data_IF_467147481014
#
_entry.id   IF_467147481014
#
_cell.length_a   1.000
_cell.length_b   1.000
_cell.length_c   1.000
_cell.angle_alpha   90.00
_cell.angle_beta   90.00
_cell.angle_gamma   90.00
#
_symmetry.space_group_name_H-M   'P 1'
#
loop_
_entity.id
_entity.type
_entity.pdbx_description
1 polymer ?
#
# COMPACT_ATOMS: atom_id res chain seq x y z
N UNK A 1 -6.09 42.32 -9.37
CA UNK A 1 -8.06 42.57 -9.20
C UNK A 1 -8.16 42.76 -8.02
N UNK A 2 -8.99 43.86 -7.75
CA UNK A 2 -9.32 44.41 -6.28
C UNK A 2 -10.20 44.09 -5.38
N UNK A 3 -9.55 44.47 -4.06
CA UNK A 3 -9.90 44.03 -2.79
C UNK A 3 -11.46 44.91 -2.81
N UNK A 4 -12.54 44.31 -2.97
CA UNK A 4 -13.93 45.63 -2.76
C UNK A 4 -14.07 45.08 -1.18
N UNK A 5 -14.74 46.71 -0.79
CA UNK A 5 -14.88 47.13 0.10
C UNK A 5 -16.61 46.02 0.78
N UNK A 6 -16.24 45.54 1.74
CA UNK A 6 -17.34 44.20 2.14
C UNK A 6 -19.11 45.59 2.51
N UNK A 7 -18.67 46.88 2.59
CA UNK A 7 -19.97 47.06 3.03
C UNK A 7 -20.65 47.79 1.88
N UNK A 8 -19.88 47.70 0.30
CA UNK A 8 -21.47 47.65 -0.95
C UNK A 8 -21.32 46.92 -1.55
N UNK A 9 -22.94 46.90 -2.21
CA UNK A 9 -23.51 45.92 -2.57
C UNK A 9 -23.04 45.58 -4.35
N UNK A 10 -23.20 44.68 -4.90
CA UNK A 10 -22.28 44.06 -6.10
C UNK A 10 -22.70 45.17 -6.97
N UNK A 11 -23.23 46.01 -7.56
CA UNK A 11 -23.34 46.73 -8.35
C UNK A 11 -22.42 48.61 -7.82
N UNK A 12 -21.73 48.35 -6.37
CA UNK A 12 -21.12 49.33 -5.99
C UNK A 12 -21.65 50.45 -4.75
N UNK A 13 -23.30 50.17 -4.85
CA UNK A 13 -24.04 51.29 -3.97
C UNK A 13 -24.06 50.50 -2.33
N UNK A 14 -24.12 51.33 -1.83
CA UNK A 14 -23.93 51.26 0.14
C UNK A 14 -24.54 50.59 0.28
N UNK A 15 -24.38 50.00 1.07
CA UNK A 15 -25.66 48.69 2.58
C UNK A 15 -26.37 49.21 3.15
N UNK A 16 -27.59 49.53 3.21
CA UNK A 16 -28.23 50.18 4.32
C UNK A 16 -27.17 49.40 5.65
N UNK A 17 -27.39 50.66 6.90
CA UNK A 17 -27.13 50.28 8.08
C UNK A 17 -27.32 48.78 8.50
N UNK A 18 -28.79 48.60 8.72
CA UNK A 18 -29.43 47.43 9.48
C UNK A 18 -29.23 46.36 8.31
N UNK A 19 -29.00 46.12 6.97
CA UNK A 19 -28.53 45.15 6.18
C UNK A 19 -27.14 44.93 6.54
N UNK A 20 -26.06 45.84 7.15
CA UNK A 20 -24.96 45.99 6.95
C UNK A 20 -25.02 45.10 8.69
N UNK A 21 -25.65 45.58 9.50
CA UNK A 21 -25.50 44.83 10.64
C UNK A 21 -25.80 43.53 10.52
N UNK A 22 -26.84 43.19 10.20
CA UNK A 22 -27.33 41.66 9.89
C UNK A 22 -26.24 41.00 8.64
N UNK A 23 -25.81 41.12 7.96
CA UNK A 23 -24.46 40.54 7.64
C UNK A 23 -23.18 40.50 8.17
N UNK A 24 -23.02 41.36 9.39
CA UNK A 24 -21.74 41.32 9.96
C UNK A 24 -22.42 40.21 11.50
N UNK A 25 -23.53 39.78 11.75
CA UNK A 25 -23.61 39.54 12.30
C UNK A 25 -23.85 37.56 12.01
N UNK A 26 -24.17 37.70 10.78
CA UNK A 26 -24.38 36.09 9.98
C UNK A 26 -23.08 36.00 9.89
N UNK A 27 -21.81 36.55 9.52
CA UNK A 27 -20.34 36.66 9.40
C UNK A 27 -20.01 36.01 10.37
N UNK A 28 -20.70 36.63 11.87
CA UNK A 28 -19.97 36.81 13.33
C UNK A 28 -20.65 34.97 13.39
N UNK A 29 -21.57 34.79 12.90
CA UNK A 29 -22.37 33.29 13.55
C UNK A 29 -22.14 32.02 12.58
N UNK A 30 -21.54 32.46 10.95
CA UNK A 30 -20.65 31.34 10.55
C UNK A 30 -19.54 31.19 10.87
N UNK A 31 -18.87 32.27 11.67
CA UNK A 31 -17.37 31.97 12.50
C UNK A 31 -17.64 30.98 13.33
N UNK A 32 -18.47 31.41 14.30
CA UNK A 32 -18.41 30.16 15.41
C UNK A 32 -19.35 29.22 14.85
N UNK A 33 -20.14 28.88 14.04
CA UNK A 33 -20.56 27.74 13.42
C UNK A 33 -19.08 27.02 12.88
N UNK A 34 -17.82 27.69 12.24
CA UNK A 34 -16.90 27.00 11.44
C UNK A 34 -16.05 26.40 12.54
N UNK A 35 -15.93 27.22 14.01
CA UNK A 35 -15.44 26.92 15.45
C UNK A 35 -15.75 25.87 15.92
N UNK A 36 -17.23 25.90 16.17
CA UNK A 36 -17.82 24.57 16.28
C UNK A 36 -17.26 23.67 15.46
N UNK A 37 -17.45 23.51 13.96
CA UNK A 37 -17.37 22.68 13.51
C UNK A 37 -16.19 22.17 13.55
N UNK A 38 -15.29 22.69 13.88
CA UNK A 38 -13.93 22.53 13.64
C UNK A 38 -13.69 21.28 15.28
N UNK A 39 -14.31 22.06 16.39
CA UNK A 39 -13.77 21.41 17.70
C UNK A 39 -14.59 19.73 17.66
N UNK A 40 -16.14 20.22 16.84
CA UNK A 40 -16.63 18.72 17.06
C UNK A 40 -16.20 17.81 16.08
N UNK A 41 -15.07 18.33 14.94
CA UNK A 41 -14.41 17.66 13.98
C UNK A 41 -13.31 16.77 15.18
N UNK A 42 -12.76 17.67 15.91
CA UNK A 42 -11.77 17.31 16.41
C UNK A 42 -12.00 16.20 17.54
N UNK A 43 -13.11 16.07 18.46
CA UNK A 43 -13.35 15.48 19.16
C UNK A 43 -14.10 14.00 18.98
N UNK A 44 -14.70 14.44 17.59
CA UNK A 44 -15.46 12.85 17.05
C UNK A 44 -13.68 11.98 16.70
N UNK A 45 -12.75 12.76 15.98
CA UNK A 45 -11.47 11.87 16.00
C UNK A 45 -11.09 11.78 16.95
N UNK A 46 -11.13 12.39 18.01
CA UNK A 46 -10.36 11.49 19.26
C UNK A 46 -10.97 10.26 19.74
N UNK A 47 -12.41 10.49 19.50
CA UNK A 47 -13.64 9.00 20.14
C UNK A 47 -13.00 8.32 19.07
N UNK A 48 -12.14 8.08 18.26
CA UNK A 48 -12.12 7.13 17.31
C UNK A 48 -10.48 6.04 17.81
N UNK A 49 -10.90 4.96 17.92
CA UNK A 49 -9.68 4.18 17.99
C UNK A 49 -8.85 4.01 16.51
N UNK A 50 -7.96 4.57 16.61
CA UNK A 50 -7.30 4.62 15.46
C UNK A 50 -6.83 3.66 14.73
N UNK A 51 -6.49 2.38 15.68
CA UNK A 51 -6.45 0.97 15.71
C UNK A 51 -7.70 0.21 15.21
N UNK A 52 -8.80 0.88 15.04
CA UNK A 52 -10.05 0.06 14.44
C UNK A 52 -9.56 0.12 13.18
N UNK A 53 -9.28 1.83 12.62
CA UNK A 53 -9.20 2.32 11.59
C UNK A 53 -8.58 1.13 10.53
N UNK A 54 -7.58 1.31 11.36
CA UNK A 54 -6.42 0.16 10.84
C UNK A 54 -6.99 -1.74 10.38
N UNK A 55 -8.01 -1.82 11.12
CA UNK A 55 -9.10 -2.84 11.09
C UNK A 55 -9.37 -3.29 9.76
N UNK A 56 -9.86 -2.08 9.68
CA UNK A 56 -11.35 -1.96 8.89
C UNK A 56 -10.67 -1.25 7.33
N UNK A 57 -9.40 -0.95 7.40
CA UNK A 57 -8.51 -0.60 6.36
C UNK A 57 -8.27 -2.18 5.57
N UNK A 58 -7.66 -3.06 6.54
CA UNK A 58 -7.22 -4.58 6.18
C UNK A 58 -8.57 -5.22 5.73
N UNK A 59 -9.17 -5.42 6.64
CA UNK A 59 -10.81 -5.82 6.22
C UNK A 59 -11.25 -5.29 4.68
N UNK A 60 -11.03 -4.18 4.01
CA UNK A 60 -11.25 -3.83 3.04
C UNK A 60 -11.05 -4.17 1.94
N UNK A 61 -9.32 -4.65 2.45
CA UNK A 61 -8.00 -5.06 1.09
C UNK A 61 -8.74 -6.45 1.06
N UNK A 62 -8.86 -6.98 2.23
CA UNK A 62 -8.69 -8.47 2.33
C UNK A 62 -10.34 -8.79 1.21
N UNK A 63 -10.82 -7.97 1.13
CA UNK A 63 -12.36 -8.13 0.70
C UNK A 63 -12.15 -7.71 -1.48
N UNK A 64 -11.35 -6.98 -1.54
CA UNK A 64 -10.59 -6.70 -2.33
C UNK A 64 -9.86 -7.23 -3.48
N UNK A 65 -9.27 -8.56 -1.84
CA UNK A 65 -8.13 -9.59 -2.93
C UNK A 65 -8.68 -10.67 -2.59
N UNK A 66 -10.48 -10.98 -2.31
CA UNK A 66 -10.75 -12.08 -2.27
C UNK A 66 -11.17 -13.33 -3.53
N UNK A 67 -10.20 -14.10 -4.19
CA UNK A 67 -10.24 -14.77 -5.11
C UNK A 67 -12.03 -15.42 -4.99
N UNK A 68 -12.27 -15.90 -4.10
CA UNK A 68 -13.40 -16.62 -3.46
C UNK A 68 -15.17 -16.20 -3.96
N UNK A 69 -14.90 -14.62 -3.99
CA UNK A 69 -16.13 -13.97 -3.89
C UNK A 69 -15.99 -12.63 -4.33
N UNK A 70 -16.80 -12.54 -5.16
CA UNK A 70 -16.38 -11.21 -6.23
C UNK A 70 -17.20 -10.22 -5.39
N UNK A 71 -16.53 -9.08 -4.62
CA UNK A 71 -17.03 -8.14 -4.14
C UNK A 71 -18.43 -7.64 -4.44
N UNK A 72 -19.13 -7.65 -3.25
CA UNK A 72 -20.27 -6.87 -3.32
C UNK A 72 -20.57 -5.54 -3.44
N UNK A 73 -19.36 -5.09 -3.69
CA UNK A 73 -19.11 -3.21 -3.93
C UNK A 73 -18.55 -2.93 -5.17
N UNK A 74 -18.71 -2.16 -5.99
CA UNK A 74 -17.56 -1.35 -7.24
C UNK A 74 -16.68 -1.44 -6.92
N UNK A 75 -15.47 -1.54 -7.55
CA UNK A 75 -13.72 -1.48 -6.86
C UNK A 75 -13.37 -0.19 -7.05
N UNK A 76 -14.60 0.97 -7.53
CA UNK A 76 -14.15 2.29 -7.10
C UNK A 76 -14.51 2.81 -5.55
N UNK A 77 -15.66 2.42 -5.43
CA UNK A 77 -16.10 2.45 -4.40
C UNK A 77 -15.37 2.16 -3.07
N UNK A 78 -14.75 0.75 -3.22
CA UNK A 78 -13.84 0.63 -2.30
C UNK A 78 -12.68 0.37 -2.07
N UNK A 79 -11.84 1.85 -3.29
CA UNK A 79 -11.21 2.29 -3.76
C UNK A 79 -11.10 3.81 -2.37
N UNK A 80 -12.30 4.61 -2.59
CA UNK A 80 -12.63 5.65 -2.40
C UNK A 80 -12.68 5.59 -0.91
N UNK A 81 -13.23 4.17 -0.14
CA UNK A 81 -13.67 3.90 1.07
C UNK A 81 -12.50 4.07 1.71
N UNK A 82 -11.58 3.24 1.01
CA UNK A 82 -9.95 2.65 1.54
C UNK A 82 -9.34 4.29 1.78
N UNK A 83 -9.48 5.18 0.86
CA UNK A 83 -8.73 6.64 0.75
C UNK A 83 -9.60 7.26 1.97
N UNK A 84 -10.74 7.43 1.79
CA UNK A 84 -11.28 8.26 3.66
C UNK A 84 -11.02 7.22 4.64
N UNK A 85 -10.72 6.19 5.14
CA UNK A 85 -10.27 5.20 5.75
C UNK A 85 -8.30 5.94 6.15
N UNK A 86 -7.33 5.87 4.85
CA UNK A 86 -6.51 7.17 4.61
C UNK A 86 -6.31 7.82 5.74
N UNK A 87 -6.97 8.70 4.78
CA UNK A 87 -7.17 10.78 5.48
C UNK A 87 -7.46 10.62 6.78
N UNK A 88 -8.51 9.81 7.39
CA UNK A 88 -8.40 9.76 8.24
C UNK A 88 -7.78 9.10 9.43
N UNK A 89 -6.68 7.79 8.98
CA UNK A 89 -5.86 7.82 9.63
C UNK A 89 -4.81 8.93 9.93
N UNK A 90 -4.50 9.52 8.57
CA UNK A 90 -3.22 10.66 8.64
C UNK A 90 -3.60 11.58 9.27
N UNK A 91 -5.20 12.26 9.19
CA UNK A 91 -5.74 12.57 10.39
C UNK A 91 -5.70 12.71 11.70
N UNK A 92 -5.51 11.16 12.41
CA UNK A 92 -5.18 10.89 13.40
C UNK A 92 -3.82 11.06 14.23
N UNK A 93 -2.88 11.03 13.04
CA UNK A 93 -1.36 10.60 13.21
C UNK A 93 -1.33 12.26 13.76
N UNK A 94 -1.73 13.65 13.17
CA UNK A 94 -1.80 14.81 13.15
C UNK A 94 -2.13 14.87 14.85
N UNK A 95 -2.96 14.52 14.90
CA UNK A 95 -3.61 14.81 16.47
C UNK A 95 -2.55 14.13 17.37
N UNK A 96 -2.48 13.03 17.63
CA UNK A 96 -1.51 12.14 18.40
C UNK A 96 -0.08 12.70 18.46
N UNK A 97 0.65 13.25 17.25
CA UNK A 97 1.35 13.53 17.35
C UNK A 97 1.44 14.78 18.35
N UNK A 98 0.72 15.62 17.96
CA UNK A 98 0.88 16.93 19.07
C UNK A 98 0.27 16.40 20.45
N UNK A 99 -0.94 15.59 20.80
CA UNK A 99 -1.00 15.41 22.01
C UNK A 99 -0.41 14.18 23.13
N UNK A 100 0.45 13.06 22.19
CA UNK A 100 0.89 12.05 22.88
C UNK A 100 1.68 11.81 21.86
N UNK A 101 2.86 11.88 22.17
CA UNK A 101 4.21 11.22 21.24
C UNK A 101 4.24 9.83 21.36
N UNK A 102 3.86 9.32 22.60
CA UNK A 102 3.92 7.62 22.97
C UNK A 102 2.93 7.08 21.82
N UNK A 103 1.72 6.91 22.03
CA UNK A 103 0.82 6.49 21.57
C UNK A 103 1.31 6.69 19.78
N UNK A 104 1.54 8.16 19.06
CA UNK A 104 2.01 7.97 17.94
C UNK A 104 3.00 7.37 17.53
N UNK A 105 4.19 7.13 17.94
CA UNK A 105 5.34 5.60 17.64
C UNK A 105 4.53 4.60 17.43
N UNK A 106 3.85 4.07 18.67
CA UNK A 106 2.83 3.10 18.35
C UNK A 106 2.08 2.99 16.95
N UNK A 107 1.34 3.79 16.95
CA UNK A 107 0.31 3.86 15.63
C UNK A 107 1.51 4.10 14.19
N UNK A 108 2.25 5.03 14.08
CA UNK A 108 3.93 4.94 13.16
C UNK A 108 3.86 3.28 12.76
N UNK A 109 4.73 2.48 13.80
CA UNK A 109 4.80 1.36 13.80
C UNK A 109 3.85 0.26 12.73
N UNK A 110 2.26 0.58 13.27
CA UNK A 110 1.20 -0.30 13.01
C UNK A 110 1.17 0.16 11.27
N UNK A 111 1.13 1.37 10.85
CA UNK A 111 1.22 2.05 9.88
C UNK A 111 2.12 1.27 8.79
N UNK A 112 3.66 1.13 9.30
CA UNK A 112 4.82 0.53 8.66
C UNK A 112 4.29 -1.07 8.39
N UNK A 113 3.76 -1.76 9.33
CA UNK A 113 3.36 -3.21 9.57
C UNK A 113 2.56 -3.93 8.31
N UNK A 114 1.49 -2.21 8.39
CA UNK A 114 0.25 -2.78 7.60
C UNK A 114 0.88 -2.41 5.98
N UNK A 115 1.38 -1.62 5.76
CA UNK A 115 2.29 -1.05 4.33
C UNK A 115 3.17 -2.38 3.93
N UNK A 116 4.15 -2.75 4.56
CA UNK A 116 4.79 -3.95 4.59
C UNK A 116 3.98 -5.42 3.81
N UNK A 117 2.88 -5.53 4.68
CA UNK A 117 1.14 -6.61 4.33
C UNK A 117 0.92 -6.04 3.26
N UNK A 118 0.51 -4.96 2.83
CA UNK A 118 0.19 -4.80 1.40
C UNK A 118 1.18 -5.30 0.29
N UNK A 119 2.47 -4.55 0.76
CA UNK A 119 3.52 -4.71 -0.32
C UNK A 119 3.75 -6.05 -0.39
N UNK A 120 3.67 -6.91 0.63
CA UNK A 120 3.98 -8.33 0.29
C UNK A 120 2.65 -9.13 -0.45
N UNK A 121 1.15 -8.66 -0.21
CA UNK A 121 0.18 -9.11 -0.81
C UNK A 121 0.11 -8.58 -2.57
N UNK A 122 0.76 -7.51 -2.76
CA UNK A 122 0.90 -7.16 -4.39
C UNK A 122 1.83 -8.06 -4.74
N UNK A 123 3.38 -8.28 -3.94
CA UNK A 123 4.32 -8.93 -4.84
C UNK A 123 3.71 -9.97 -5.25
N UNK A 124 3.08 -11.17 -4.15
CA UNK A 124 2.23 -12.40 -4.11
C UNK A 124 1.60 -12.26 -5.55
N UNK A 125 0.67 -11.55 -5.92
CA UNK A 125 -0.18 -11.45 -6.68
C UNK A 125 0.45 -10.93 -8.36
N UNK A 126 1.23 -10.28 -8.24
CA UNK A 126 1.96 -10.21 -9.41
C UNK A 126 3.23 -11.09 -9.35
N UNK A 127 3.67 -12.21 -8.33
CA UNK A 127 4.33 -13.59 -8.68
C UNK A 127 3.25 -14.71 -9.04
N UNK A 128 1.82 -14.71 -8.51
CA UNK A 128 0.68 -15.52 -9.37
C UNK A 128 1.16 -14.73 -10.67
N UNK A 129 0.24 -13.89 -10.88
CA UNK A 129 0.08 -13.60 -12.34
C UNK A 129 1.35 -13.80 -12.78
N UNK A 130 2.17 -13.90 -13.12
CA UNK A 130 3.80 -13.85 -13.78
C UNK A 130 3.92 -15.32 -13.55
N UNK A 131 3.36 -16.35 -13.26
CA UNK A 131 3.49 -17.72 -13.26
C UNK A 131 3.00 -18.49 -13.77
N UNK A 132 1.52 -17.60 -13.85
CA UNK A 132 0.27 -17.93 -14.72
C UNK A 132 -0.24 -17.22 -16.35
N UNK A 133 1.14 -16.09 -16.42
CA UNK A 133 1.07 -15.91 -17.73
C UNK A 133 2.55 -16.72 -18.96
N UNK A 134 3.56 -17.47 -17.54
CA UNK A 134 4.77 -17.89 -17.92
C UNK A 134 4.79 -19.38 -17.94
N UNK A 135 3.79 -20.31 -18.01
CA UNK A 135 3.71 -21.57 -17.75
C UNK A 135 4.91 -22.17 -18.63
N UNK A 136 5.16 -21.50 -19.91
CA UNK A 136 5.85 -22.43 -20.72
C UNK A 136 7.72 -22.17 -20.06
N UNK A 137 7.96 -21.20 -19.43
CA UNK A 137 9.27 -20.77 -18.74
C UNK A 137 9.44 -21.49 -17.66
N UNK A 138 8.32 -22.56 -16.92
CA UNK A 138 8.72 -23.20 -15.89
C UNK A 138 8.82 -24.98 -16.90
N UNK A 139 8.64 -25.07 -17.99
CA UNK A 139 8.47 -26.36 -18.73
C UNK A 139 9.74 -25.91 -19.10
N UNK A 140 10.50 -25.36 -19.80
CA UNK A 140 11.57 -25.01 -20.42
C UNK A 140 12.67 -25.08 -19.35
N UNK A 141 12.44 -24.92 -18.23
CA UNK A 141 13.75 -24.81 -16.87
C UNK A 141 13.75 -26.12 -16.92
N UNK A 142 12.84 -26.94 -16.84
CA UNK A 142 12.85 -28.48 -16.47
C UNK A 142 13.48 -29.28 -17.60
N UNK A 143 13.33 -29.01 -18.87
CA UNK A 143 14.48 -29.34 -19.94
C UNK A 143 15.86 -29.03 -19.93
N UNK A 144 15.89 -27.77 -19.74
CA UNK A 144 17.35 -27.25 -19.10
C UNK A 144 17.82 -27.72 -18.61
N UNK A 145 17.72 -28.01 -16.87
CA UNK A 145 17.73 -28.95 -15.92
C UNK A 145 18.02 -30.44 -16.08
N UNK A 146 17.59 -30.88 -17.06
CA UNK A 146 17.71 -32.25 -17.49
C UNK A 146 19.19 -32.18 -18.28
N UNK A 147 18.98 -31.34 -19.25
CA UNK A 147 20.14 -31.47 -20.30
C UNK A 147 21.42 -31.26 -19.78
N UNK A 148 21.71 -30.25 -18.76
CA UNK A 148 23.06 -29.81 -17.57
C UNK A 148 23.26 -31.25 -17.08
N UNK A 149 22.10 -31.96 -16.54
CA UNK A 149 22.03 -33.10 -15.35
C UNK A 149 23.37 -34.77 -16.59
N UNK A 150 22.44 -34.68 -17.36
CA UNK A 150 22.61 -35.33 -18.84
C UNK A 150 24.47 -35.00 -19.41
N UNK A 151 25.05 -33.89 -19.47
CA UNK A 151 26.09 -33.24 -20.02
C UNK A 151 26.91 -33.75 -18.77
N UNK A 152 26.48 -32.83 -17.56
CA UNK A 152 27.39 -33.41 -16.52
C UNK A 152 27.87 -34.76 -16.40
N UNK A 153 27.05 -35.59 -16.25
CA UNK A 153 27.05 -37.06 -16.17
C UNK A 153 28.12 -37.70 -17.32
N UNK A 154 27.67 -37.59 -18.99
CA UNK A 154 28.74 -38.20 -20.01
C UNK A 154 29.95 -37.52 -19.39
N UNK A 155 30.14 -36.33 -19.17
CA UNK A 155 31.06 -35.44 -18.77
C UNK A 155 32.78 -36.47 -17.64
N UNK A 156 31.30 -37.09 -16.51
CA UNK A 156 32.23 -37.60 -15.52
C UNK A 156 32.19 -39.21 -16.08
N UNK A 157 31.46 -39.90 -16.89
CA UNK A 157 31.74 -41.07 -17.40
C UNK A 157 33.04 -41.36 -18.53
N UNK A 158 33.10 -40.05 -19.01
CA UNK A 158 34.39 -40.09 -20.00
C UNK A 158 35.58 -39.66 -19.06
N UNK A 159 35.53 -39.45 -18.22
CA UNK A 159 37.09 -38.61 -17.12
C UNK A 159 37.06 -40.32 -16.37
N UNK A 160 36.42 -41.23 -16.01
CA UNK A 160 36.43 -42.32 -15.39
C UNK A 160 36.59 -43.15 -16.09
N UNK A 161 36.62 -43.38 -17.13
CA UNK A 161 36.99 -44.43 -18.16
C UNK A 161 38.64 -44.37 -19.09
N UNK A 162 38.93 -42.65 -18.99
CA UNK A 162 40.06 -42.32 -19.56
C UNK A 162 41.08 -42.82 -17.67
N UNK A 163 40.73 -42.34 -16.62
CA UNK A 163 41.60 -43.08 -15.68
C UNK A 163 41.58 -44.63 -15.54
N UNK A 164 41.08 -45.33 -16.15
CA UNK A 164 41.48 -46.99 -15.99
C UNK A 164 41.92 -47.02 -17.14
N UNK A 165 42.05 -46.37 -18.23
CA UNK A 165 42.72 -46.68 -19.10
C UNK A 165 44.51 -46.44 -19.12
N UNK A 166 44.93 -45.24 -18.43
CA UNK A 166 46.13 -44.87 -18.12
C UNK A 166 46.28 -45.73 -17.11
N UNK A 167 45.93 -46.19 -16.07
CA UNK A 167 46.05 -47.63 -14.83
C UNK A 167 46.77 -48.74 -15.78
N UNK A 168 46.06 -49.16 -16.53
CA UNK A 168 46.49 -50.28 -17.28
C UNK A 168 47.88 -50.13 -18.21
N UNK A 169 47.79 -49.06 -18.91
CA UNK A 169 49.01 -48.90 -19.72
C UNK A 169 50.46 -48.55 -18.59
N UNK A 170 50.15 -47.92 -17.28
CA UNK A 170 51.46 -47.67 -16.71
C UNK A 170 51.75 -49.21 -16.06
N UNK A 171 50.95 -50.38 -15.82
CA UNK A 171 50.95 -51.62 -15.44
C UNK A 171 51.70 -52.21 -16.26
N UNK A 172 51.35 -52.35 -17.73
CA UNK A 172 52.49 -52.70 -18.67
C UNK A 172 53.78 -52.90 -19.05
N UNK A 173 54.50 -51.27 -18.33
CA UNK A 173 55.24 -50.55 -18.82
C UNK A 173 56.56 -51.43 -17.75
N UNK A 174 55.86 -51.59 -16.43
CA UNK A 174 56.77 -52.02 -15.18
C UNK A 174 56.86 -53.76 -14.96
N UNK A 175 56.69 -54.50 -16.09
CA UNK A 175 56.91 -55.77 -16.42
C UNK A 175 58.13 -55.88 -17.50
N UNK A 176 58.85 -55.08 -17.84
CA UNK A 176 60.05 -55.18 -18.79
C UNK A 176 61.26 -54.57 -18.13
#
# INVERSE_FOLDING_TARGET
MGWRSTSSTKSGKFLNPTDQAQKEAWKRELKKNKKQYMMVQAAVLKMKDPKKIIQDMKKLEEMEFNPVQQPQLSEEVLKDKCKKLRETFESNLRLFEKDSPGIYKELKKLEVEYEQKRAQLTQNLLIGVMMMMFPASVKMMGILRTWIKISMMTILMTATLTDQMENTTTKEKSQV
#
